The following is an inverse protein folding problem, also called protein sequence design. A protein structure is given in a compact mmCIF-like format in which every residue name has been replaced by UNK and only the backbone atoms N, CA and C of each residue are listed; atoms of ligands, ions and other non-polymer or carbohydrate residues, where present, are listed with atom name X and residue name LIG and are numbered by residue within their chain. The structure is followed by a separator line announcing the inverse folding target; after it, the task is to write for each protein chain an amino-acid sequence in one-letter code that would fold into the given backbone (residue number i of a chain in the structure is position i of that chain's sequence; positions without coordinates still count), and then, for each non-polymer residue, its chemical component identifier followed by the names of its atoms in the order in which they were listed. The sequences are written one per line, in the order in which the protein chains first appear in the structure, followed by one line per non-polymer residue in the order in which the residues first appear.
data_IF_371486067152
#
_entry.id   IF_371486067152
#
_cell.length_a   1.000
_cell.length_b   1.000
_cell.length_c   1.000
_cell.angle_alpha   90.00
_cell.angle_beta   90.00
_cell.angle_gamma   90.00
#
_symmetry.space_group_name_H-M   'P 1'
#
loop_
_entity.id
_entity.type
_entity.pdbx_description
1 polymer ?
#
# COMPACT_ATOMS: atom_id res chain seq x y z
N UNK A 1 -15.27 -28.47 5.15
CA UNK A 1 -16.30 -27.73 4.22
C UNK A 1 -16.77 -26.77 4.48
N UNK A 2 -15.87 -26.05 5.72
CA UNK A 2 -16.96 -24.53 5.75
C UNK A 2 -15.93 -23.68 4.82
N UNK A 3 -14.57 -23.75 4.56
CA UNK A 3 -13.65 -22.97 4.15
C UNK A 3 -13.28 -22.80 2.32
N UNK A 4 -13.81 -23.98 1.89
CA UNK A 4 -13.65 -24.24 0.24
C UNK A 4 -14.16 -23.41 -0.14
N UNK A 5 -15.84 -22.65 0.29
CA UNK A 5 -16.76 -22.03 -0.70
C UNK A 5 -15.96 -20.15 -0.45
N UNK A 6 -15.11 -20.07 0.43
CA UNK A 6 -14.10 -18.76 0.13
C UNK A 6 -13.19 -18.53 -0.78
N UNK A 7 -12.74 -19.91 -1.19
CA UNK A 7 -11.41 -19.47 -2.59
C UNK A 7 -12.21 -19.33 -3.94
N UNK A 8 -12.79 -18.45 -4.15
CA UNK A 8 -13.40 -18.26 -5.52
C UNK A 8 -11.96 -17.28 -5.42
N UNK A 9 -11.14 -18.01 -6.89
CA UNK A 9 -10.47 -16.86 -7.62
C UNK A 9 -10.86 -16.23 -8.39
N UNK A 10 -10.91 -15.06 -8.42
CA UNK A 10 -10.80 -13.97 -9.25
C UNK A 10 -10.35 -14.76 -10.88
N UNK A 11 -11.16 -14.91 -11.85
CA UNK A 11 -11.06 -15.39 -13.04
C UNK A 11 -10.94 -14.18 -14.59
N UNK A 12 -10.50 -14.37 -15.74
CA UNK A 12 -10.52 -13.37 -16.52
C UNK A 12 -12.10 -13.04 -17.04
N UNK A 13 -12.50 -13.74 -16.86
CA UNK A 13 -14.09 -13.77 -17.30
C UNK A 13 -14.93 -12.77 -15.99
N UNK A 14 -14.73 -13.12 -14.83
CA UNK A 14 -15.27 -12.29 -14.15
C UNK A 14 -15.05 -10.93 -14.04
N UNK A 15 -13.37 -10.63 -14.24
CA UNK A 15 -12.56 -9.25 -14.49
C UNK A 15 -13.87 -8.69 -15.85
N UNK A 16 -14.14 -9.36 -16.77
CA UNK A 16 -14.41 -8.92 -18.00
C UNK A 16 -15.82 -8.40 -17.53
N UNK A 17 -16.66 -9.32 -17.10
CA UNK A 17 -18.38 -9.01 -16.93
C UNK A 17 -18.51 -7.88 -16.26
N UNK A 18 -17.44 -7.74 -14.78
CA UNK A 18 -17.21 -6.72 -14.02
C UNK A 18 -17.24 -5.29 -14.69
N UNK A 19 -16.14 -5.45 -16.04
CA UNK A 19 -15.68 -4.23 -16.08
C UNK A 19 -16.58 -3.81 -17.25
N UNK A 20 -17.23 -4.73 -18.52
CA UNK A 20 -19.03 -4.82 -18.85
C UNK A 20 -19.88 -3.79 -17.80
N UNK A 21 -20.19 -4.33 -16.61
CA UNK A 21 -21.10 -4.11 -15.55
C UNK A 21 -20.67 -2.52 -15.42
N UNK A 22 -19.40 -1.85 -15.02
CA UNK A 22 -18.88 -0.85 -14.75
C UNK A 22 -19.72 0.22 -15.67
N UNK A 23 -19.41 -0.22 -16.52
CA UNK A 23 -19.20 0.57 -17.93
C UNK A 23 -20.70 0.63 -18.67
N UNK A 24 -21.70 -0.42 -18.15
CA UNK A 24 -23.04 -0.28 -18.37
C UNK A 24 -23.82 1.21 -17.48
N UNK A 25 -23.32 0.92 -15.97
CA UNK A 25 -23.51 2.22 -15.08
C UNK A 25 -22.80 3.27 -15.26
N UNK A 26 -22.39 3.65 -16.54
CA UNK A 26 -21.14 5.05 -16.75
C UNK A 26 -20.76 5.29 -15.52
N UNK A 27 -20.20 4.24 -15.15
CA UNK A 27 -18.93 4.40 -14.25
C UNK A 27 -17.25 3.74 -15.22
N UNK A 28 -16.72 5.23 -15.15
CA UNK A 28 -15.23 5.35 -15.63
C UNK A 28 -14.35 3.89 -15.07
N UNK A 29 -13.63 2.89 -16.18
CA UNK A 29 -13.09 1.88 -15.73
C UNK A 29 -11.63 2.17 -16.33
N UNK A 30 -10.50 2.43 -15.92
CA UNK A 30 -8.91 2.38 -16.41
C UNK A 30 -8.33 0.87 -16.15
N UNK A 31 -7.50 0.48 -17.04
CA UNK A 31 -6.96 -0.87 -17.02
C UNK A 31 -5.32 -0.32 -16.53
N UNK A 32 -4.67 -0.60 -15.41
CA UNK A 32 -3.57 -0.31 -14.79
C UNK A 32 -3.02 -0.67 -15.81
N UNK A 33 -1.33 -0.82 -16.29
CA UNK A 33 -0.35 -1.34 -16.74
C UNK A 33 0.46 -2.14 -15.83
N UNK A 34 0.33 -1.72 -14.54
CA UNK A 34 0.96 -3.20 -13.87
C UNK A 34 -0.25 -2.78 -12.30
N UNK A 35 0.28 -2.20 -11.45
CA UNK A 35 -0.75 -2.23 -10.04
C UNK A 35 -2.03 -1.17 -9.78
N UNK A 36 -3.41 -1.78 -9.49
CA UNK A 36 -4.27 -0.79 -9.79
C UNK A 36 -3.92 0.40 -8.41
N UNK A 37 -3.21 0.16 -7.33
CA UNK A 37 -2.67 1.32 -6.29
C UNK A 37 -2.02 2.40 -6.84
N UNK A 38 -1.12 2.06 -8.23
CA UNK A 38 -0.16 2.70 -8.40
C UNK A 38 -1.14 3.95 -9.48
N UNK A 39 -1.63 2.84 -10.75
CA UNK A 39 -2.72 3.99 -11.37
C UNK A 39 -3.53 5.32 -10.97
N UNK A 40 -4.17 4.25 -9.12
CA UNK A 40 -4.89 5.35 -9.08
C UNK A 40 -4.79 6.44 -7.72
N UNK A 41 -3.57 5.98 -7.72
CA UNK A 41 -2.49 6.98 -7.22
C UNK A 41 -1.97 8.48 -8.19
N UNK A 42 -1.20 7.71 -8.96
CA UNK A 42 -0.94 8.56 -10.10
C UNK A 42 -2.69 9.19 -10.64
N UNK A 43 -3.68 8.85 -10.72
CA UNK A 43 -4.63 9.14 -11.25
C UNK A 43 -5.36 10.81 -10.09
N UNK A 44 -4.65 10.46 -8.54
CA UNK A 44 -5.71 11.55 -7.88
C UNK A 44 -4.58 12.76 -7.54
N UNK A 45 -3.09 12.06 -7.80
CA UNK A 45 -2.33 13.24 -7.74
C UNK A 45 -2.26 14.52 -8.89
N UNK A 46 -2.79 14.08 -10.14
CA UNK A 46 -2.52 14.58 -11.54
C UNK A 46 -3.93 15.06 -12.04
N UNK A 47 -5.25 14.25 -11.51
CA UNK A 47 -6.60 15.15 -11.79
C UNK A 47 -7.34 15.23 -10.79
N UNK A 48 -7.64 17.24 -10.96
CA UNK A 48 -7.86 17.79 -9.96
C UNK A 48 -9.34 17.35 -9.80
N UNK A 49 -10.15 16.70 -10.41
CA UNK A 49 -11.55 16.19 -10.02
C UNK A 49 -11.57 14.81 -9.44
N UNK A 50 -10.47 14.14 -9.24
CA UNK A 50 -9.95 13.02 -8.64
C UNK A 50 -9.77 12.95 -7.07
N UNK A 51 -10.40 13.13 -6.25
CA UNK A 51 -10.67 13.66 -4.96
C UNK A 51 -9.54 12.88 -3.69
N UNK A 52 -9.91 11.38 -3.98
CA UNK A 52 -9.08 10.26 -3.28
C UNK A 52 -8.68 8.73 -3.90
N UNK A 53 -8.02 8.15 -3.54
CA UNK A 53 -7.94 6.77 -3.86
C UNK A 53 -8.72 5.91 -2.36
N UNK A 54 -9.35 5.13 -2.78
CA UNK A 54 -10.00 4.28 -2.35
C UNK A 54 -9.50 2.73 -2.21
N UNK A 55 -9.13 2.23 -1.25
CA UNK A 55 -8.57 0.95 -1.26
C UNK A 55 -8.42 0.64 0.34
N UNK A 56 -8.25 -0.71 0.52
CA UNK A 56 -7.94 -1.16 2.10
C UNK A 56 -6.12 -1.08 2.12
N UNK A 57 -5.53 -0.90 1.16
CA UNK A 57 -4.29 -1.08 1.03
C UNK A 57 -3.46 0.35 1.63
N UNK A 58 -2.09 0.86 2.10
CA UNK A 58 -1.49 1.53 2.71
C UNK A 58 -0.69 2.16 1.43
N UNK A 59 -0.29 1.06 0.66
CA UNK A 59 0.20 1.15 -0.12
C UNK A 59 0.36 2.10 -1.22
N UNK A 60 -1.11 2.82 -1.14
CA UNK A 60 -1.30 4.05 -1.72
C UNK A 60 -0.71 5.38 -1.49
N UNK A 61 -0.20 5.53 -0.22
CA UNK A 61 0.20 6.57 0.55
C UNK A 61 1.97 6.77 -0.31
N UNK A 62 2.44 5.32 0.02
CA UNK A 62 3.76 5.18 -0.64
C UNK A 62 4.07 5.37 -1.63
N UNK A 63 2.93 5.20 -3.10
CA UNK A 63 2.96 5.73 -4.16
C UNK A 63 2.60 7.38 -4.55
N UNK A 64 2.18 8.16 -3.10
CA UNK A 64 2.14 9.35 -2.86
C UNK A 64 0.78 9.82 -3.11
N UNK A 65 -0.24 9.00 -3.13
CA UNK A 65 -1.87 9.51 -2.95
C UNK A 65 -2.03 10.29 -1.95
N UNK A 66 -2.79 11.91 -2.42
CA UNK A 66 -2.82 13.14 -1.14
C UNK A 66 -3.55 12.53 -0.25
N UNK A 67 -4.35 11.58 -0.80
CA UNK A 67 -5.94 10.79 0.01
C UNK A 67 -5.96 9.58 0.10
N UNK A 68 -6.27 8.69 1.09
CA UNK A 68 -6.87 7.64 0.95
C UNK A 68 -7.97 7.76 1.62
N UNK A 69 -8.98 6.61 1.51
CA UNK A 69 -10.39 6.38 2.34
C UNK A 69 -10.09 4.86 2.06
N UNK A 70 -9.88 4.59 3.79
CA UNK A 70 -10.32 3.24 3.88
C UNK A 70 -11.86 3.16 4.33
N UNK A 71 -12.43 1.41 4.34
CA UNK A 71 -13.47 1.37 4.68
C UNK A 71 -14.78 1.26 4.21
N UNK A 72 -14.51 2.45 2.93
CA UNK A 72 -15.80 2.75 1.66
C UNK A 72 -16.64 1.79 2.11
N UNK A 73 -16.27 0.94 1.60
CA UNK A 73 -17.41 -0.10 0.82
C UNK A 73 -17.78 -1.40 2.22
N UNK A 74 -16.92 -1.28 2.55
CA UNK A 74 -16.96 -2.71 3.55
C UNK A 74 -18.28 -2.69 4.64
N UNK A 75 -18.67 -3.70 4.98
CA UNK A 75 -20.02 -3.50 6.63
C UNK A 75 -20.02 -2.58 6.95
N UNK A 76 -21.11 -2.08 7.79
CA UNK A 76 -20.68 -0.80 8.93
C UNK A 76 -20.35 -1.63 10.22
N UNK A 77 -20.50 -3.19 9.74
CA UNK A 77 -19.86 -3.92 11.53
C UNK A 77 -19.37 -4.98 11.23
N UNK A 78 -18.22 -5.23 11.79
CA UNK A 78 -17.18 -6.56 11.67
C UNK A 78 -17.43 -7.25 13.03
N UNK A 79 -17.23 -8.32 12.84
CA UNK A 79 -17.32 -9.09 14.05
C UNK A 79 -16.27 -9.36 14.81
N UNK A 80 -15.94 -8.92 16.56
CA UNK A 80 -14.90 -9.03 16.98
C UNK A 80 -15.46 -9.99 18.07
N UNK A 81 -13.90 -10.63 18.83
CA UNK A 81 -14.23 -11.72 19.69
C UNK A 81 -15.58 -11.17 21.21
N UNK A 82 -15.30 -9.54 21.53
CA UNK A 82 -16.34 -8.91 22.40
C UNK A 82 -17.75 -8.64 21.74
N UNK A 83 -18.00 -8.73 20.48
CA UNK A 83 -18.99 -8.66 19.98
C UNK A 83 -19.04 -7.92 18.42
N UNK A 84 -19.71 -6.93 18.26
CA UNK A 84 -19.80 -5.81 16.84
C UNK A 84 -19.17 -4.92 16.96
N UNK A 85 -18.34 -4.86 16.18
CA UNK A 85 -17.46 -2.90 16.15
C UNK A 85 -17.88 -2.60 15.04
N UNK A 86 -18.50 -1.04 14.84
CA UNK A 86 -19.25 -0.24 13.80
C UNK A 86 -17.82 -0.23 13.29
N UNK A 87 -17.62 -0.18 11.63
CA UNK A 87 -16.61 -0.02 10.84
C UNK A 87 -17.39 1.08 10.79
N UNK A 88 -16.38 2.57 10.04
CA UNK A 88 -16.69 4.16 9.70
C UNK A 88 -15.59 3.99 8.55
N UNK A 89 -16.00 4.93 7.29
CA UNK A 89 -14.79 5.15 6.11
C UNK A 89 -14.05 6.19 7.46
N UNK A 90 -12.79 6.07 6.95
CA UNK A 90 -11.36 6.88 7.35
C UNK A 90 -10.83 7.59 6.06
N UNK A 91 -10.51 8.59 6.27
CA UNK A 91 -10.02 9.67 5.68
C UNK A 91 -8.92 9.62 6.10
N UNK A 92 -7.94 9.49 5.20
CA UNK A 92 -6.22 9.66 5.72
C UNK A 92 -5.88 10.90 4.48
N UNK A 93 -4.98 11.38 4.86
CA UNK A 93 -4.01 12.57 4.27
C UNK A 93 -2.79 12.65 4.68
N UNK A 94 -2.20 12.19 3.37
CA UNK A 94 -1.06 12.15 3.38
C UNK A 94 0.11 13.22 3.97
N UNK A 95 -0.25 14.33 3.45
CA UNK A 95 0.52 15.94 4.52
C UNK A 95 0.46 15.62 6.01
N UNK A 96 -0.65 15.04 6.11
CA UNK A 96 -0.96 15.04 7.70
C UNK A 96 -0.13 14.13 8.73
N UNK A 97 -0.15 12.64 7.83
CA UNK A 97 0.60 11.65 8.13
C UNK A 97 1.95 11.98 8.43
N UNK A 98 2.23 12.38 7.17
CA UNK A 98 4.05 12.65 7.28
C UNK A 98 4.71 13.63 8.27
N UNK A 99 3.71 15.03 8.36
CA UNK A 99 3.62 15.72 9.63
C UNK A 99 3.61 15.71 10.74
N UNK A 100 2.56 14.41 11.37
CA UNK A 100 2.81 14.09 12.47
C UNK A 100 3.76 13.18 12.68
N UNK A 101 4.27 12.20 12.10
CA UNK A 101 5.31 11.56 11.92
C UNK A 101 6.69 12.28 11.93
N UNK A 102 6.46 13.77 11.67
CA UNK A 102 7.91 14.56 11.38
C UNK A 102 8.98 13.77 10.27
N UNK A 103 8.32 13.09 9.06
CA UNK A 103 9.09 12.81 8.18
C UNK A 103 8.70 12.70 6.53
N UNK A 104 9.58 12.96 5.80
CA UNK A 104 9.08 13.05 4.35
C UNK A 104 8.60 11.54 3.51
N UNK A 105 8.02 11.61 2.39
CA UNK A 105 7.92 10.50 1.50
C UNK A 105 8.90 10.04 1.44
N UNK A 106 10.16 10.18 1.34
CA UNK A 106 11.04 8.68 0.98
C UNK A 106 11.56 7.95 2.18
N UNK A 107 10.99 8.72 3.41
CA UNK A 107 11.09 8.09 4.80
C UNK A 107 9.98 7.03 4.71
N UNK A 108 8.75 7.61 4.22
CA UNK A 108 7.85 6.74 4.33
C UNK A 108 7.72 5.35 3.58
N UNK A 109 8.26 5.87 2.40
CA UNK A 109 8.95 4.51 1.69
C UNK A 109 10.08 3.45 2.20
N UNK A 110 10.71 4.33 2.52
CA UNK A 110 11.79 3.60 3.34
C UNK A 110 10.81 2.31 4.42
N UNK A 111 10.12 2.92 5.35
CA UNK A 111 9.66 2.30 6.36
C UNK A 111 8.59 1.26 5.79
N UNK A 112 7.63 1.38 4.98
CA UNK A 112 7.33 0.25 3.60
C UNK A 112 8.44 -0.72 3.24
N UNK A 113 9.72 -0.77 2.85
CA UNK A 113 10.57 -1.34 2.42
C UNK A 113 11.05 -2.22 3.62
N UNK A 114 11.30 -1.78 5.22
CA UNK A 114 11.72 -2.05 6.39
C UNK A 114 10.65 -2.80 6.83
N UNK A 115 9.18 -2.96 6.89
CA UNK A 115 8.31 -3.41 7.76
C UNK A 115 8.23 -4.79 6.52
N UNK A 116 7.84 -4.35 5.29
CA UNK A 116 7.04 -5.69 4.12
C UNK A 116 5.89 -4.42 3.62
N UNK A 117 6.14 -5.04 2.23
CA UNK A 117 5.45 -4.45 0.96
C UNK A 117 5.01 -5.59 0.26
N UNK A 118 3.93 -5.24 -0.89
CA UNK A 118 3.70 -6.31 -1.78
C UNK A 118 5.37 -6.77 -2.64
N UNK A 119 6.01 -5.98 -2.56
CA UNK A 119 7.36 -6.25 -3.49
C UNK A 119 8.47 -7.02 -2.31
N UNK A 120 8.55 -7.03 -1.36
CA UNK A 120 8.79 -7.54 0.09
C UNK A 120 8.27 -8.49 1.10
N UNK A 121 7.57 -9.09 1.29
CA UNK A 121 6.23 -9.43 1.90
C UNK A 121 6.65 -9.47 3.23
N UNK A 122 7.58 -9.93 3.52
CA UNK A 122 8.69 -10.66 4.73
C UNK A 122 9.38 -9.20 5.76
N UNK A 123 9.59 -7.93 4.58
CA UNK A 123 10.41 -6.94 5.44
C UNK A 123 11.67 -7.06 6.43
N UNK A 124 12.07 -6.80 7.01
CA UNK A 124 13.34 -7.29 7.57
C UNK A 124 13.19 -7.67 8.83
N UNK A 125 13.12 -9.26 9.33
CA UNK A 125 12.60 -9.42 10.54
C UNK A 125 13.56 -9.02 11.88
N UNK A 126 12.53 -8.31 12.30
CA UNK A 126 12.65 -8.13 13.71
C UNK A 126 12.66 -6.63 13.91
N UNK A 127 12.42 -5.96 12.37
CA UNK A 127 11.93 -4.39 11.79
C UNK A 127 10.46 -4.38 11.84
N UNK A 128 9.81 -3.74 13.27
CA UNK A 128 8.52 -3.41 12.96
C UNK A 128 8.27 -2.15 12.82
N UNK A 129 7.34 -1.18 12.55
CA UNK A 129 6.90 0.03 12.50
C UNK A 129 7.30 0.80 13.65
N UNK A 130 7.92 0.82 14.70
CA UNK A 130 8.36 1.65 15.60
C UNK A 130 10.03 1.48 15.51
N UNK A 131 10.54 0.57 15.01
CA UNK A 131 11.83 0.70 14.80
C UNK A 131 11.99 1.01 13.51
N UNK A 132 11.73 0.61 12.50
CA UNK A 132 11.75 1.35 11.02
C UNK A 132 11.51 2.81 11.66
N UNK A 133 10.62 3.70 12.06
CA UNK A 133 10.61 4.87 12.42
C UNK A 133 11.78 5.92 12.85
N UNK A 134 11.82 4.83 13.75
CA UNK A 134 13.29 5.46 14.64
C UNK A 134 14.60 5.38 13.58
N UNK A 135 15.01 4.24 12.94
CA UNK A 135 15.87 4.12 11.97
C UNK A 135 15.48 5.20 10.88
N UNK A 136 14.52 5.44 10.37
CA UNK A 136 14.49 6.58 9.19
C UNK A 136 14.68 8.04 10.11
N UNK A 137 13.78 8.04 11.27
CA UNK A 137 14.57 9.79 12.01
C UNK A 137 15.96 9.75 12.26
N UNK A 138 16.77 8.49 12.74
CA UNK A 138 18.13 8.67 12.78
C UNK A 138 18.54 9.03 11.74
N UNK A 139 18.96 8.05 10.54
CA UNK A 139 19.69 8.17 9.44
C UNK A 139 19.21 9.17 8.24
N UNK A 140 18.01 9.73 8.27
CA UNK A 140 17.44 10.24 7.26
C UNK A 140 17.55 9.88 6.01
N UNK A 141 18.56 9.56 4.95
CA UNK A 141 19.16 9.69 3.77
C UNK A 141 18.39 7.90 3.56
N UNK A 142 17.72 7.56 2.91
CA UNK A 142 17.54 6.05 2.24
C UNK A 142 19.04 5.14 2.26
N UNK A 143 19.73 5.43 1.86
CA UNK A 143 21.17 5.00 1.55
C UNK A 143 21.73 4.76 3.05
N UNK A 144 21.92 5.62 3.71
CA UNK A 144 22.49 5.44 5.12
C UNK A 144 21.07 4.31 6.00
N UNK A 145 19.84 4.38 5.64
CA UNK A 145 18.85 3.67 6.40
C UNK A 145 19.18 2.30 6.31
N UNK A 146 19.36 2.17 4.81
CA UNK A 146 19.56 0.54 4.40
C UNK A 146 20.37 0.18 4.50
N UNK A 147 22.16 0.73 4.33
CA UNK A 147 23.33 0.40 5.27
C UNK A 147 23.07 0.14 6.59
N UNK A 148 22.55 0.28 7.56
CA UNK A 148 22.29 0.54 9.07
C UNK A 148 21.76 -0.75 8.86
N UNK A 149 20.98 -1.63 8.04
CA UNK A 149 20.37 -2.92 8.21
C UNK A 149 20.65 -3.99 7.25
N UNK A 150 21.83 -3.96 6.23
CA UNK A 150 22.28 -4.51 5.45
C UNK A 150 23.07 -5.50 5.45
N UNK A 151 23.56 -5.85 6.92
CA UNK A 151 23.73 -7.49 7.50
C UNK A 151 22.68 -7.65 7.65
N UNK A 152 21.77 -7.38 8.33
CA UNK A 152 20.24 -8.26 8.17
C UNK A 152 19.43 -8.49 7.14
N UNK A 153 19.47 -7.95 5.89
CA UNK A 153 19.26 -8.11 4.55
C UNK A 153 19.77 -9.47 3.88
N UNK A 154 21.49 -9.17 4.15
CA UNK A 154 22.44 -10.12 3.43
C UNK A 154 22.09 -11.23 4.42
N UNK A 155 21.89 -11.61 5.60
CA UNK A 155 21.25 -12.52 6.37
C UNK A 155 20.25 -13.34 6.04
N UNK A 156 19.52 -12.81 5.32
CA UNK A 156 17.88 -13.36 4.74
C UNK A 156 18.33 -14.56 4.05
N UNK A 157 17.21 -15.29 3.59
CA UNK A 157 17.12 -16.83 2.91
C UNK A 157 16.99 -15.96 1.73
N UNK A 158 18.01 -16.57 0.13
CA UNK A 158 17.94 -16.41 -1.18
C UNK A 158 16.64 -15.47 -1.63
N UNK A 159 15.76 -16.52 -1.23
CA UNK A 159 14.50 -16.54 -1.79
C UNK A 159 13.67 -14.97 -0.94
N UNK A 160 14.77 -14.74 0.44
CA UNK A 160 13.86 -13.29 0.62
C UNK A 160 14.91 -12.00 0.59
N UNK A 161 16.05 -12.26 -0.07
CA UNK A 161 16.89 -11.10 -0.41
C UNK A 161 15.72 -10.35 -1.59
N UNK A 162 16.10 -9.26 -0.83
CA UNK A 162 15.45 -7.90 -2.16
C UNK A 162 16.09 -6.67 -2.26
N UNK A 163 16.37 -5.97 -3.50
CA UNK A 163 17.16 -4.64 -3.86
C UNK A 163 16.15 -4.18 -3.35
N UNK A 164 16.51 -2.92 -2.20
CA UNK A 164 15.33 -2.16 -1.55
C UNK A 164 15.49 -0.64 -3.06
N UNK A 165 16.64 -0.93 -3.73
CA UNK A 165 16.75 0.49 -4.27
C UNK A 165 16.01 0.44 -5.74
N UNK A 166 15.99 -0.67 -6.09
CA UNK A 166 14.48 -1.14 -7.24
C UNK A 166 13.28 -0.85 -6.68
N UNK A 167 12.53 -1.75 -5.34
CA UNK A 167 11.34 -1.37 -4.53
C UNK A 167 11.40 0.68 -4.66
N UNK A 168 12.46 0.81 -4.01
CA UNK A 168 11.82 2.26 -3.90
C UNK A 168 12.24 3.25 -4.83
N UNK A 169 12.83 2.63 -6.12
CA UNK A 169 12.41 3.65 -7.64
C UNK A 169 11.24 2.88 -7.90
N UNK A 170 10.49 1.76 -7.76
CA UNK A 170 9.39 1.51 -7.99
C UNK A 170 7.74 2.77 -7.39
N UNK A 171 8.13 2.98 -6.48
CA UNK A 171 7.47 3.81 -5.56
C UNK A 171 7.33 5.21 -6.27
N UNK A 172 8.55 5.71 -6.99
CA UNK A 172 8.57 7.39 -7.35
C UNK A 172 8.52 7.09 -8.78
N UNK A 173 8.47 5.81 -9.50
CA UNK A 173 8.28 5.90 -10.94
C UNK A 173 7.51 4.39 -11.20
N UNK A 174 6.43 4.30 -10.62
CA UNK A 174 5.63 3.48 -11.29
C UNK A 174 5.37 3.29 -12.90
N UNK A 175 4.73 2.42 -13.05
CA UNK A 175 4.61 2.11 -14.21
C UNK A 175 3.13 2.31 -14.20
N UNK A 176 2.53 3.70 -14.95
CA UNK A 176 1.03 3.63 -15.10
C UNK A 176 0.76 5.04 -16.29
#
# INVERSE_FOLDING_TARGET
KRYSSQLIRLNEEMIKESKELLGAMGIAVVQAPAEGESEASYLCRRKKDVFAVVSQDYDSLLFGAPKLIQNLALARKRKTVSGFVEVKPELIELEKVLNLLEIDLDQLICIGILVGTDYNPKGIPGIGQKKALQLVKKYKQPVLIFKSVEEQIMSLPEEAQFDWKEIFELFHKPEV
#
